data_IF_720850091106
#
_entry.id   IF_720850091106
#
_cell.length_a   1.000
_cell.length_b   1.000
_cell.length_c   1.000
_cell.angle_alpha   90.00
_cell.angle_beta   90.00
_cell.angle_gamma   90.00
#
_symmetry.space_group_name_H-M   'P 1'
#
loop_
_entity.id
_entity.type
_entity.pdbx_description
1 polymer ?
#
# COMPACT_ATOMS: atom_id res chain seq x y z
N UNK A 1 6.23 -9.08 62.38
CA UNK A 1 5.92 -10.46 62.78
C UNK A 1 6.18 -11.25 61.61
N UNK A 2 7.43 -11.64 61.32
CA UNK A 2 7.64 -12.94 61.14
C UNK A 2 6.94 -13.78 60.42
N UNK A 3 8.16 -14.65 59.35
CA UNK A 3 8.90 -14.90 58.48
C UNK A 3 8.58 -15.68 57.66
N UNK A 4 9.42 -15.95 56.47
CA UNK A 4 9.58 -16.89 55.36
C UNK A 4 10.03 -18.09 55.93
N UNK A 5 10.60 -19.57 55.70
CA UNK A 5 11.06 -19.43 54.45
C UNK A 5 10.03 -20.99 53.50
N UNK A 6 10.67 -21.39 52.33
CA UNK A 6 11.57 -22.38 51.42
C UNK A 6 10.65 -23.38 51.38
N UNK A 7 10.54 -24.55 50.34
CA UNK A 7 11.29 -24.63 49.13
C UNK A 7 10.76 -25.79 48.49
N UNK A 8 10.85 -26.60 47.71
CA UNK A 8 11.15 -27.83 46.69
C UNK A 8 10.83 -27.45 45.22
N UNK A 9 11.62 -27.04 44.09
CA UNK A 9 12.50 -28.20 42.90
C UNK A 9 11.55 -28.83 42.29
N UNK A 10 11.73 -29.36 41.20
CA UNK A 10 12.53 -28.81 40.01
C UNK A 10 12.01 -29.03 38.61
N UNK A 11 12.09 -28.65 37.18
CA UNK A 11 13.31 -28.78 37.17
C UNK A 11 13.30 -29.03 35.12
N UNK A 12 13.36 -28.63 34.33
CA UNK A 12 13.82 -28.76 32.46
C UNK A 12 13.82 -27.18 31.79
N UNK A 13 15.13 -26.97 31.38
CA UNK A 13 15.50 -26.18 30.62
C UNK A 13 15.63 -26.99 29.08
N UNK A 14 15.72 -26.89 28.33
CA UNK A 14 15.96 -27.15 27.00
C UNK A 14 17.06 -26.04 26.36
N UNK A 15 18.57 -25.89 26.76
CA UNK A 15 19.49 -25.35 26.04
C UNK A 15 19.79 -26.35 24.18
N UNK A 16 20.06 -25.47 23.02
CA UNK A 16 20.97 -25.55 21.92
C UNK A 16 20.68 -24.86 21.12
N UNK A 17 21.69 -24.85 20.30
CA UNK A 17 23.02 -23.75 20.15
C UNK A 17 22.68 -23.47 18.15
N UNK A 18 23.65 -22.13 18.81
CA UNK A 18 23.90 -21.30 17.72
C UNK A 18 24.17 -21.85 16.72
N UNK A 19 24.06 -21.23 15.07
CA UNK A 19 24.88 -20.97 14.46
C UNK A 19 24.74 -20.42 13.40
N UNK A 20 25.73 -19.20 12.89
CA UNK A 20 25.57 -18.38 12.12
C UNK A 20 25.75 -19.04 10.54
N UNK A 21 25.43 -18.26 9.55
CA UNK A 21 26.11 -18.76 8.29
C UNK A 21 26.96 -17.55 8.03
N UNK A 22 28.16 -17.65 7.88
CA UNK A 22 29.45 -16.58 6.91
C UNK A 22 28.07 -16.84 5.05
N UNK A 23 28.10 -15.00 4.75
CA UNK A 23 28.04 -15.12 3.18
C UNK A 23 29.55 -15.22 2.19
N UNK A 24 29.69 -15.59 1.20
CA UNK A 24 30.43 -15.19 0.88
C UNK A 24 29.73 -14.28 -0.59
N UNK A 25 30.25 -13.41 -0.87
CA UNK A 25 30.09 -12.68 -2.00
C UNK A 25 30.77 -12.71 -2.96
N UNK A 26 29.86 -12.79 -4.42
CA UNK A 26 30.81 -12.51 -5.72
C UNK A 26 29.86 -11.66 -6.82
N UNK A 27 30.27 -10.54 -7.00
CA UNK A 27 29.87 -9.43 -8.08
C UNK A 27 29.95 -10.57 -9.38
N UNK A 28 28.72 -9.76 -10.42
CA UNK A 28 29.48 -10.17 -11.92
C UNK A 28 29.65 -8.20 -12.13
N UNK A 29 30.70 -8.08 -12.60
CA UNK A 29 30.89 -6.96 -13.29
C UNK A 29 30.30 -7.17 -14.68
N UNK A 30 29.68 -6.42 -15.16
CA UNK A 30 29.12 -6.09 -16.34
C UNK A 30 30.66 -6.01 -17.76
N UNK A 31 30.69 -6.37 -19.03
CA UNK A 31 31.48 -5.14 -19.74
C UNK A 31 30.14 -5.48 -21.23
N UNK A 32 29.67 -4.07 -20.90
CA UNK A 32 29.50 -4.15 -22.71
C UNK A 32 30.25 -3.46 -23.72
N UNK A 33 29.60 -4.28 -24.86
CA UNK A 33 30.94 -3.72 -26.26
C UNK A 33 29.12 -3.81 -27.59
N UNK A 34 28.88 -2.48 -28.23
CA UNK A 34 28.11 -2.72 -28.95
C UNK A 34 28.57 -3.66 -30.49
N UNK A 35 28.17 -3.60 -31.59
CA UNK A 35 28.43 -4.32 -32.79
C UNK A 35 29.33 -3.57 -33.68
N UNK A 36 30.29 -4.57 -34.60
CA UNK A 36 30.93 -4.21 -35.81
C UNK A 36 30.83 -4.82 -37.06
N UNK A 37 30.48 -4.82 -38.44
CA UNK A 37 30.06 -5.40 -39.58
C UNK A 37 30.93 -5.36 -40.27
N UNK A 38 31.89 -5.94 -40.72
CA UNK A 38 32.71 -5.80 -41.92
C UNK A 38 32.30 -6.86 -42.97
N UNK A 39 32.23 -7.09 -44.49
CA UNK A 39 32.11 -8.22 -44.63
C UNK A 39 33.46 -8.57 -45.93
N UNK A 40 32.90 -9.78 -46.86
CA UNK A 40 33.37 -9.82 -47.87
C UNK A 40 32.67 -11.82 -48.76
N UNK A 41 32.24 -11.32 -49.35
CA UNK A 41 32.07 -12.52 -50.21
C UNK A 41 33.52 -13.16 -51.16
N UNK A 42 33.46 -14.19 -51.36
CA UNK A 42 33.70 -14.70 -52.53
C UNK A 42 32.92 -16.01 -53.44
N UNK A 43 32.03 -16.12 -54.23
CA UNK A 43 31.71 -16.60 -55.66
C UNK A 43 31.79 -18.15 -55.65
N UNK A 44 30.02 -18.25 -56.09
CA UNK A 44 30.28 -19.50 -56.78
C UNK A 44 30.85 -20.25 -58.27
N UNK A 45 31.23 -21.22 -58.37
CA UNK A 45 30.73 -21.71 -59.42
C UNK A 45 29.57 -22.37 -59.86
N UNK A 46 28.79 -22.09 -60.70
CA UNK A 46 27.69 -22.93 -61.06
C UNK A 46 27.42 -24.10 -61.80
N UNK A 47 26.25 -25.03 -61.86
CA UNK A 47 25.93 -25.91 -62.55
C UNK A 47 24.44 -26.27 -62.61
N UNK A 48 23.59 -25.73 -63.41
CA UNK A 48 21.72 -26.29 -63.32
C UNK A 48 22.50 -27.07 -64.55
N UNK A 49 21.52 -28.64 -64.19
CA UNK A 49 20.09 -28.20 -65.27
C UNK A 49 19.39 -28.73 -65.01
N UNK A 50 17.79 -27.90 -65.23
CA UNK A 50 16.98 -28.59 -65.32
C UNK A 50 15.81 -29.38 -64.54
N UNK A 51 14.58 -28.33 -63.67
CA UNK A 51 13.52 -28.81 -63.89
C UNK A 51 12.87 -30.31 -62.87
N UNK A 52 11.19 -30.26 -62.76
CA UNK A 52 10.52 -29.40 -61.45
C UNK A 52 9.72 -29.97 -60.04
N UNK A 53 9.16 -29.41 -59.57
CA UNK A 53 7.77 -29.37 -59.24
C UNK A 53 8.08 -30.50 -58.20
N UNK A 54 7.74 -30.46 -56.72
CA UNK A 54 6.94 -31.55 -55.58
C UNK A 54 6.80 -30.34 -54.22
N UNK A 55 5.31 -30.03 -54.51
CA UNK A 55 4.96 -29.68 -52.54
C UNK A 55 5.38 -30.10 -50.99
N UNK A 56 5.13 -29.85 -50.95
CA UNK A 56 5.16 -30.41 -49.23
C UNK A 56 3.64 -30.90 -48.90
N UNK A 57 3.45 -32.12 -49.95
CA UNK A 57 2.08 -32.32 -49.80
C UNK A 57 1.99 -33.62 -48.34
N UNK A 58 3.19 -34.56 -48.29
CA UNK A 58 2.79 -35.40 -46.98
C UNK A 58 2.54 -35.31 -45.71
N UNK A 59 2.70 -34.29 -45.31
CA UNK A 59 2.47 -33.58 -44.22
C UNK A 59 1.53 -33.18 -43.70
N UNK A 60 1.07 -32.44 -44.77
CA UNK A 60 -0.35 -31.69 -44.61
C UNK A 60 -2.07 -32.95 -45.13
N UNK A 61 -1.27 -33.84 -45.83
CA UNK A 61 -1.87 -35.32 -45.81
C UNK A 61 -2.15 -36.25 -44.54
N UNK A 62 -1.31 -36.11 -43.95
CA UNK A 62 -1.38 -36.63 -42.29
C UNK A 62 -1.78 -36.16 -41.35
N UNK A 63 -2.04 -34.90 -41.07
CA UNK A 63 -2.72 -34.12 -40.19
C UNK A 63 -4.16 -34.08 -40.49
N UNK A 64 -4.65 -34.03 -42.08
CA UNK A 64 -6.24 -34.09 -42.35
C UNK A 64 -6.93 -35.06 -41.99
N UNK A 65 -6.32 -36.28 -41.58
CA UNK A 65 -7.35 -37.16 -41.11
C UNK A 65 -7.26 -36.97 -39.62
N UNK A 66 -6.16 -36.52 -38.95
CA UNK A 66 -6.46 -36.81 -37.99
C UNK A 66 -6.91 -35.61 -36.93
N UNK A 67 -7.18 -34.23 -37.83
CA UNK A 67 -7.91 -33.36 -37.66
C UNK A 67 -9.45 -33.37 -38.07
N UNK A 68 -9.70 -34.40 -38.78
CA UNK A 68 -11.04 -35.23 -39.37
C UNK A 68 -11.88 -36.16 -38.09
N UNK A 69 -10.60 -36.49 -37.36
CA UNK A 69 -10.60 -37.55 -36.46
C UNK A 69 -11.30 -36.76 -34.93
N UNK A 70 -10.23 -35.85 -35.00
CA UNK A 70 -10.04 -33.97 -34.19
C UNK A 70 -11.57 -33.89 -33.83
N UNK A 71 -11.99 -33.26 -35.29
CA UNK A 71 -13.77 -32.68 -35.78
C UNK A 71 -14.71 -33.73 -34.83
N UNK A 72 -14.36 -35.42 -35.55
CA UNK A 72 -15.37 -36.48 -34.98
C UNK A 72 -15.41 -36.51 -33.93
N UNK A 73 -14.77 -36.34 -32.86
CA UNK A 73 -14.02 -36.04 -31.49
C UNK A 73 -15.19 -35.18 -30.79
N UNK A 74 -14.69 -34.12 -31.53
CA UNK A 74 -15.67 -33.17 -31.02
C UNK A 74 -16.74 -32.74 -31.58
N UNK A 75 -18.35 -33.45 -30.80
CA UNK A 75 -18.82 -34.01 -30.83
C UNK A 75 -19.98 -32.73 -31.33
N UNK A 76 -20.78 -32.48 -32.14
CA UNK A 76 -21.98 -31.31 -32.37
C UNK A 76 -21.77 -30.21 -31.55
N UNK A 77 -21.12 -29.28 -31.98
CA UNK A 77 -20.83 -28.04 -31.11
C UNK A 77 -22.53 -27.93 -31.03
N UNK A 78 -23.30 -27.20 -29.92
CA UNK A 78 -24.70 -27.45 -29.82
C UNK A 78 -25.10 -25.73 -30.56
N UNK A 79 -26.01 -25.83 -31.17
CA UNK A 79 -26.74 -25.06 -32.29
C UNK A 79 -27.24 -23.85 -31.07
N UNK A 80 -27.21 -23.67 -30.43
CA UNK A 80 -27.14 -22.41 -29.24
C UNK A 80 -26.44 -22.47 -28.29
N UNK A 81 -25.95 -21.17 -27.15
CA UNK A 81 -25.57 -21.40 -25.88
C UNK A 81 -27.02 -21.59 -24.85
N UNK A 82 -28.61 -21.88 -25.55
CA UNK A 82 -29.42 -22.40 -24.30
C UNK A 82 -29.23 -23.73 -24.51
N UNK A 83 -29.17 -24.35 -25.73
CA UNK A 83 -29.26 -25.91 -25.98
C UNK A 83 -27.66 -26.26 -25.05
N UNK A 84 -26.71 -25.58 -25.65
CA UNK A 84 -25.30 -26.20 -24.37
C UNK A 84 -25.21 -25.92 -22.87
N UNK A 85 -26.54 -25.33 -22.39
CA UNK A 85 -26.93 -25.29 -21.09
C UNK A 85 -27.27 -26.42 -20.46
N UNK A 86 -27.89 -27.66 -21.16
CA UNK A 86 -28.62 -29.28 -20.90
C UNK A 86 -27.48 -29.75 -20.95
N UNK A 87 -27.10 -30.44 -19.71
CA UNK A 87 -26.11 -31.32 -19.40
C UNK A 87 -27.15 -32.21 -18.59
N UNK A 88 -26.97 -34.18 -19.27
CA UNK A 88 -27.48 -34.89 -18.48
C UNK A 88 -29.00 -34.68 -18.49
N UNK A 89 -29.94 -34.24 -19.07
CA UNK A 89 -30.90 -33.73 -19.14
C UNK A 89 -31.87 -32.80 -18.19
N UNK A 90 -30.70 -32.07 -17.50
CA UNK A 90 -30.92 -31.21 -16.39
C UNK A 90 -30.37 -30.00 -17.20
N UNK A 91 -31.37 -28.45 -16.76
CA UNK A 91 -30.28 -27.62 -17.12
C UNK A 91 -29.57 -26.83 -16.28
N UNK A 92 -28.07 -26.81 -16.51
CA UNK A 92 -26.81 -26.00 -15.60
C UNK A 92 -27.14 -24.39 -16.11
N UNK A 93 -27.13 -23.73 -14.81
CA UNK A 93 -26.70 -22.15 -14.64
C UNK A 93 -25.77 -21.89 -15.74
N UNK A 94 -24.63 -22.51 -15.87
CA UNK A 94 -23.69 -22.36 -16.72
C UNK A 94 -22.94 -23.57 -17.36
N UNK A 95 -22.32 -23.53 -18.79
CA UNK A 95 -21.45 -24.57 -18.95
C UNK A 95 -20.52 -23.14 -19.66
N UNK A 96 -19.26 -24.74 -20.27
CA UNK A 96 -17.75 -24.26 -20.74
C UNK A 96 -18.58 -23.76 -21.94
N UNK A 97 -19.30 -24.41 -22.88
CA UNK A 97 -19.47 -24.56 -24.03
C UNK A 97 -21.06 -23.12 -24.09
N UNK A 98 -21.54 -23.14 -23.41
CA UNK A 98 -23.01 -21.00 -23.33
C UNK A 98 -21.93 -20.35 -22.88
N UNK A 99 -20.97 -20.41 -22.44
CA UNK A 99 -20.52 -19.31 -22.05
C UNK A 99 -19.65 -18.64 -23.76
N UNK A 100 -19.05 -19.66 -23.81
CA UNK A 100 -17.76 -19.41 -24.99
C UNK A 100 -18.74 -19.20 -26.20
N UNK A 101 -20.26 -19.66 -26.45
CA UNK A 101 -20.97 -19.08 -27.55
C UNK A 101 -21.31 -17.84 -27.28
N UNK A 102 -21.94 -17.59 -26.30
CA UNK A 102 -22.00 -16.20 -26.00
C UNK A 102 -21.26 -15.02 -25.96
N UNK A 103 -20.13 -15.46 -25.44
CA UNK A 103 -18.82 -14.32 -25.43
C UNK A 103 -18.72 -14.03 -27.20
N UNK A 104 -18.60 -15.01 -27.86
CA UNK A 104 -18.25 -15.27 -29.32
C UNK A 104 -19.95 -14.04 -30.11
N UNK A 105 -20.47 -14.44 -29.81
CA UNK A 105 -21.62 -13.57 -29.98
C UNK A 105 -21.61 -12.03 -29.58
N UNK A 106 -21.28 -11.87 -28.37
CA UNK A 106 -20.69 -10.86 -28.26
C UNK A 106 -20.02 -9.86 -28.43
N UNK A 107 -18.67 -10.71 -29.11
CA UNK A 107 -17.73 -10.03 -29.41
C UNK A 107 -17.51 -9.94 -31.19
N UNK A 108 -18.94 -10.23 -32.03
CA UNK A 108 -18.97 -10.23 -33.54
C UNK A 108 -20.57 -9.59 -33.27
N UNK A 109 -20.97 -9.06 -32.28
CA UNK A 109 -22.01 -7.89 -32.49
C UNK A 109 -21.36 -6.61 -32.59
N UNK A 110 -22.94 -6.03 -33.87
CA UNK A 110 -22.28 -4.60 -34.19
C UNK A 110 -22.90 -3.91 -33.01
N UNK A 111 -24.00 -4.36 -32.53
CA UNK A 111 -24.94 -3.50 -31.25
C UNK A 111 -24.76 -4.71 -30.29
N UNK A 112 -24.31 -3.83 -28.71
CA UNK A 112 -24.20 -4.97 -27.67
C UNK A 112 -25.74 -5.19 -27.14
N UNK A 113 -25.67 -6.44 -27.50
CA UNK A 113 -26.95 -7.35 -27.07
C UNK A 113 -26.95 -7.58 -25.79
N UNK A 114 -28.13 -6.59 -25.30
CA UNK A 114 -28.14 -6.54 -23.91
C UNK A 114 -28.63 -8.32 -23.11
N UNK A 115 -29.09 -9.20 -23.99
CA UNK A 115 -29.87 -10.52 -23.09
C UNK A 115 -28.47 -11.53 -22.98
N UNK A 116 -27.61 -11.06 -24.13
CA UNK A 116 -26.27 -11.66 -24.22
C UNK A 116 -25.45 -11.72 -23.14
N UNK A 117 -24.98 -9.97 -22.45
CA UNK A 117 -24.66 -9.58 -21.79
C UNK A 117 -25.29 -10.16 -20.24
N UNK A 118 -26.56 -9.63 -19.97
CA UNK A 118 -26.85 -11.11 -19.05
C UNK A 118 -27.04 -12.10 -18.86
N UNK A 119 -27.02 -13.00 -20.00
CA UNK A 119 -26.63 -13.98 -19.58
C UNK A 119 -24.97 -14.21 -19.30
N UNK A 120 -24.08 -13.69 -19.85
CA UNK A 120 -22.50 -13.67 -19.57
C UNK A 120 -22.84 -13.45 -17.96
N UNK A 121 -23.07 -12.33 -17.93
CA UNK A 121 -23.11 -11.83 -16.17
C UNK A 121 -23.41 -13.35 -15.23
N UNK A 122 -24.96 -14.09 -15.85
CA UNK A 122 -25.20 -14.82 -14.69
C UNK A 122 -24.50 -15.99 -14.74
N UNK A 123 -23.81 -16.35 -16.31
CA UNK A 123 -22.92 -17.70 -16.11
C UNK A 123 -21.59 -17.33 -15.73
N UNK A 124 -21.02 -16.55 -15.98
CA UNK A 124 -19.85 -16.23 -15.30
C UNK A 124 -19.80 -16.35 -13.68
N UNK A 125 -20.73 -15.72 -13.31
CA UNK A 125 -20.83 -15.31 -11.64
C UNK A 125 -21.31 -16.96 -11.20
N UNK A 126 -21.98 -17.33 -11.98
CA UNK A 126 -22.01 -19.08 -11.52
C UNK A 126 -21.45 -19.51 -11.49
N UNK A 127 -20.15 -19.75 -12.83
CA UNK A 127 -19.22 -20.59 -12.77
C UNK A 127 -17.68 -20.18 -11.83
N UNK A 128 -17.98 -19.04 -10.88
CA UNK A 128 -17.28 -18.51 -10.29
C UNK A 128 -17.48 -18.93 -8.97
N UNK A 129 -18.54 -19.06 -8.60
CA UNK A 129 -18.86 -19.78 -7.12
C UNK A 129 -18.52 -20.96 -6.88
N UNK A 130 -18.70 -21.68 -8.33
CA UNK A 130 -18.35 -23.25 -8.09
C UNK A 130 -17.20 -23.64 -7.99
N UNK A 131 -16.48 -22.46 -9.01
CA UNK A 131 -14.90 -22.55 -8.75
C UNK A 131 -14.63 -22.00 -7.44
N UNK A 132 -14.59 -21.02 -6.73
CA UNK A 132 -14.48 -20.80 -5.47
C UNK A 132 -14.96 -21.83 -4.49
N UNK A 133 -15.77 -22.40 -4.26
CA UNK A 133 -16.38 -23.33 -3.73
C UNK A 133 -15.44 -24.43 -3.66
N UNK A 134 -14.85 -24.75 -4.66
CA UNK A 134 -13.49 -25.71 -4.96
C UNK A 134 -12.11 -25.21 -4.82
N UNK A 135 -12.21 -24.11 -4.34
CA UNK A 135 -10.77 -23.33 -3.93
C UNK A 135 -10.19 -23.14 -4.98
N UNK A 136 -10.43 -23.01 -6.02
CA UNK A 136 -9.61 -22.66 -7.31
C UNK A 136 -9.93 -21.03 -7.76
N UNK A 137 -8.41 -20.72 -7.82
CA UNK A 137 -8.38 -19.69 -8.90
C UNK A 137 -8.72 -19.23 -9.62
N UNK A 138 -9.20 -20.25 -10.43
CA UNK A 138 -9.89 -19.84 -12.05
C UNK A 138 -11.02 -18.96 -11.50
N UNK A 139 -11.83 -19.24 -10.45
CA UNK A 139 -13.05 -18.11 -10.18
C UNK A 139 -12.78 -16.33 -10.04
N UNK A 140 -11.54 -16.24 -9.68
CA UNK A 140 -11.20 -14.52 -9.92
C UNK A 140 -11.42 -14.16 -11.21
N UNK A 141 -10.96 -15.02 -12.53
CA UNK A 141 -11.44 -14.43 -13.75
C UNK A 141 -12.82 -14.45 -13.93
N UNK A 142 -13.60 -15.45 -13.79
CA UNK A 142 -14.99 -15.13 -14.03
C UNK A 142 -15.90 -14.47 -12.83
N UNK A 143 -14.82 -14.34 -11.28
CA UNK A 143 -15.65 -12.75 -11.04
C UNK A 143 -15.38 -11.21 -11.70
N UNK A 144 -14.03 -11.29 -12.28
CA UNK A 144 -14.10 -9.97 -12.96
C UNK A 144 -14.81 -9.88 -14.10
N UNK A 145 -15.18 -10.76 -14.85
CA UNK A 145 -16.46 -10.72 -16.02
C UNK A 145 -17.55 -10.55 -15.56
N UNK A 146 -17.95 -11.59 -14.40
CA UNK A 146 -19.68 -11.44 -14.34
C UNK A 146 -19.31 -9.90 -13.68
N UNK A 147 -18.13 -9.52 -12.77
CA UNK A 147 -18.56 -7.78 -12.30
C UNK A 147 -18.84 -6.37 -13.69
N UNK A 148 -17.71 -7.18 -14.24
CA UNK A 148 -18.02 -5.87 -15.31
C UNK A 148 -18.92 -5.87 -16.61
N UNK A 149 -19.58 -7.75 -16.50
CA UNK A 149 -21.34 -7.69 -17.20
C UNK A 149 -21.91 -7.13 -15.97
N UNK A 150 -22.17 -7.11 -15.23
CA UNK A 150 -23.38 -6.53 -14.17
C UNK A 150 -23.12 -4.76 -14.19
N UNK A 151 -21.82 -4.35 -14.40
CA UNK A 151 -21.30 -2.84 -14.27
C UNK A 151 -21.88 -2.22 -15.72
N UNK A 152 -21.80 -2.47 -16.59
CA UNK A 152 -22.33 -3.04 -18.21
C UNK A 152 -23.89 -2.38 -18.29
N UNK A 153 -24.82 -3.64 -17.53
CA UNK A 153 -25.98 -3.73 -17.63
C UNK A 153 -26.72 -2.71 -16.23
N UNK A 154 -25.50 -2.29 -15.31
CA UNK A 154 -26.39 -1.56 -14.23
C UNK A 154 -26.28 0.36 -15.16
N UNK A 155 -25.68 0.38 -16.01
CA UNK A 155 -25.71 1.65 -16.63
C UNK A 155 -26.57 1.70 -17.97
N UNK A 156 -26.84 0.67 -17.93
CA UNK A 156 -27.99 0.17 -19.72
C UNK A 156 -29.84 1.07 -18.82
N UNK A 157 -30.13 2.38 -19.58
CA UNK A 157 -31.27 1.81 -18.87
C UNK A 157 -32.59 0.84 -20.00
N UNK A 158 -32.20 0.82 -20.98
CA UNK A 158 -32.74 -0.35 -21.84
C UNK A 158 -33.05 -1.74 -20.86
N UNK A 159 -31.92 -2.54 -20.42
CA UNK A 159 -32.16 -3.34 -19.33
C UNK A 159 -33.29 -3.34 -18.13
N UNK A 160 -33.25 -1.90 -17.76
CA UNK A 160 -33.83 -1.57 -16.90
C UNK A 160 -35.45 -1.64 -17.38
N UNK A 161 -35.19 -0.79 -18.26
CA UNK A 161 -36.88 -0.59 -19.09
C UNK A 161 -37.12 -2.44 -19.37
N UNK A 162 -36.70 -3.16 -19.90
CA UNK A 162 -36.96 -4.30 -20.37
C UNK A 162 -37.66 -5.26 -19.42
N UNK A 163 -36.53 -5.15 -18.27
CA UNK A 163 -36.56 -6.20 -17.07
C UNK A 163 -38.28 -5.94 -16.41
N UNK A 164 -38.16 -4.18 -16.48
CA UNK A 164 -40.00 -3.75 -16.12
C UNK A 164 -40.64 -4.67 -16.74
N UNK A 165 -41.22 -4.58 -18.11
CA UNK A 165 -41.97 -5.54 -18.67
C UNK A 165 -41.69 -6.88 -18.86
N UNK A 166 -40.74 -7.44 -18.61
CA UNK A 166 -40.77 -9.04 -18.33
C UNK A 166 -41.16 -9.03 -16.88
N UNK A 167 -41.22 -8.52 -16.02
CA UNK A 167 -41.94 -8.39 -14.32
C UNK A 167 -43.53 -8.21 -14.29
N UNK A 168 -43.95 -7.23 -15.10
CA UNK A 168 -45.11 -6.99 -15.44
C UNK A 168 -45.99 -8.59 -16.12
N UNK A 169 -45.09 -8.76 -17.08
CA UNK A 169 -45.44 -9.94 -18.06
C UNK A 169 -45.70 -11.12 -17.04
N UNK A 170 -44.63 -11.21 -16.21
CA UNK A 170 -44.83 -12.27 -15.03
C UNK A 170 -45.45 -12.82 -14.28
N UNK A 171 -46.30 -11.14 -13.65
CA UNK A 171 -46.97 -11.02 -12.59
C UNK A 171 -48.36 -11.40 -12.53
N UNK A 172 -48.40 -10.53 -14.09
CA UNK A 172 -50.11 -10.38 -14.65
C UNK A 172 -50.76 -8.89 -14.14
N UNK A 173 -49.65 -8.41 -13.34
CA UNK A 173 -50.17 -7.13 -12.71
C UNK A 173 -49.25 -5.92 -12.58
N UNK A 174 -49.66 -4.66 -12.87
CA UNK A 174 -48.63 -3.50 -13.20
C UNK A 174 -47.68 -3.78 -11.98
N UNK A 175 -45.83 -3.67 -12.22
CA UNK A 175 -45.24 -3.72 -10.96
C UNK A 175 -44.77 -2.01 -10.76
N UNK A 176 -45.36 -1.75 -9.61
CA UNK A 176 -44.65 -0.41 -9.30
C UNK A 176 -43.28 0.54 -9.68
N UNK A 177 -43.10 1.68 -10.42
CA UNK A 177 -41.58 1.67 -10.75
C UNK A 177 -41.02 1.55 -9.98
N UNK A 178 -41.16 2.06 -8.66
CA UNK A 178 -40.08 1.97 -7.50
C UNK A 178 -39.74 0.68 -7.29
N UNK A 179 -40.12 -0.36 -7.15
CA UNK A 179 -39.86 -2.04 -7.25
C UNK A 179 -38.34 -1.93 -8.20
N UNK A 180 -38.70 -1.25 -9.06
CA UNK A 180 -37.48 -1.63 -10.38
C UNK A 180 -36.40 -0.52 -9.96
N UNK A 181 -36.35 0.08 -9.39
CA UNK A 181 -35.65 1.69 -9.20
C UNK A 181 -35.23 1.29 -7.89
N UNK A 182 -35.51 0.36 -6.97
CA UNK A 182 -34.25 -0.26 -5.65
C UNK A 182 -34.19 -1.17 -6.03
N UNK A 183 -34.30 -1.95 -6.87
CA UNK A 183 -33.60 -3.31 -7.71
C UNK A 183 -32.44 -3.04 -8.14
N UNK A 184 -32.66 -1.41 -9.02
CA UNK A 184 -31.62 -1.24 -9.39
C UNK A 184 -30.27 -0.47 -8.31
N UNK A 185 -30.90 0.03 -7.11
CA UNK A 185 -30.01 0.91 -6.38
C UNK A 185 -29.20 -0.26 -5.40
N UNK A 186 -29.99 -1.38 -5.15
CA UNK A 186 -29.43 -2.14 -4.37
C UNK A 186 -28.26 -3.27 -5.24
N UNK A 187 -28.92 -3.32 -6.95
CA UNK A 187 -27.84 -4.35 -7.42
C UNK A 187 -26.56 -4.57 -6.88
N UNK A 188 -25.83 -3.14 -7.34
CA UNK A 188 -24.22 -3.23 -6.98
C UNK A 188 -24.04 -4.14 -5.76
N UNK A 189 -24.81 -3.16 -4.49
CA UNK A 189 -24.17 -3.77 -3.32
C UNK A 189 -24.87 -4.99 -2.87
N UNK A 190 -25.68 -6.00 -3.64
CA UNK A 190 -25.71 -7.35 -3.39
C UNK A 190 -24.61 -8.08 -4.48
N UNK A 191 -24.45 -7.33 -5.18
CA UNK A 191 -23.25 -8.15 -5.65
C UNK A 191 -21.83 -8.09 -4.92
N UNK A 192 -21.46 -7.19 -4.73
CA UNK A 192 -20.05 -6.94 -4.02
C UNK A 192 -19.95 -7.66 -2.28
N UNK A 193 -20.82 -7.55 -1.87
CA UNK A 193 -21.05 -7.89 -0.34
C UNK A 193 -20.98 -9.53 -0.23
N UNK A 194 -20.72 -10.65 -1.19
CA UNK A 194 -20.42 -11.76 -0.93
C UNK A 194 -19.08 -11.86 -1.14
N UNK A 195 -18.58 -11.11 -1.94
CA UNK A 195 -16.58 -10.57 -1.91
C UNK A 195 -15.99 -9.99 -0.35
N UNK A 196 -16.81 -9.32 0.07
CA UNK A 196 -16.93 -8.55 0.79
C UNK A 196 -17.04 -9.32 2.02
N UNK A 197 -17.69 -10.39 2.30
CA UNK A 197 -18.19 -11.05 3.43
C UNK A 197 -17.11 -12.34 3.66
N UNK A 198 -16.70 -13.11 2.17
CA UNK A 198 -15.58 -13.85 1.67
C UNK A 198 -14.08 -13.33 2.00
N UNK A 199 -13.87 -11.70 2.09
CA UNK A 199 -12.55 -11.30 2.46
C UNK A 199 -12.44 -11.56 3.66
N UNK A 200 -13.67 -11.30 4.70
CA UNK A 200 -13.81 -10.92 6.21
C UNK A 200 -13.69 -12.71 6.94
N UNK A 201 -14.07 -13.56 6.62
CA UNK A 201 -14.04 -14.77 6.58
C UNK A 201 -12.65 -14.82 6.69
N UNK A 202 -11.85 -14.85 5.66
CA UNK A 202 -10.91 -15.30 4.94
C UNK A 202 -9.62 -15.04 5.42
N UNK A 203 -9.72 -13.61 5.96
CA UNK A 203 -8.76 -13.23 6.59
C UNK A 203 -7.74 -13.00 6.93
N UNK A 204 -7.81 -14.10 8.04
CA UNK A 204 -6.60 -14.79 9.04
C UNK A 204 -6.35 -16.44 8.87
N UNK A 205 -7.40 -16.74 7.58
CA UNK A 205 -6.66 -18.14 7.27
C UNK A 205 -5.97 -18.44 5.90
N UNK A 206 -6.63 -17.10 5.04
CA UNK A 206 -6.16 -17.06 3.28
C UNK A 206 -5.98 -15.74 3.20
N UNK A 207 -5.11 -14.53 3.77
CA UNK A 207 -4.74 -13.48 3.52
C UNK A 207 -4.82 -13.23 2.43
N UNK A 208 -3.96 -14.14 1.22
CA UNK A 208 -4.19 -14.00 -0.06
C UNK A 208 -4.85 -14.09 -0.72
N UNK A 209 -6.19 -14.70 -0.68
CA UNK A 209 -7.28 -14.63 -1.55
C UNK A 209 -8.27 -13.92 -0.77
N UNK A 210 -8.21 -13.42 0.27
CA UNK A 210 -8.94 -12.37 0.72
C UNK A 210 -8.73 -11.07 0.28
N UNK A 211 -7.44 -10.98 -0.36
CA UNK A 211 -6.87 -9.68 -0.01
C UNK A 211 -7.47 -9.72 -2.05
N UNK A 212 -7.81 -10.56 -2.88
CA UNK A 212 -8.40 -10.83 -4.12
C UNK A 212 -9.73 -10.34 -4.39
N UNK A 213 -10.43 -11.23 -3.31
CA UNK A 213 -11.55 -10.71 -3.01
C UNK A 213 -11.69 -8.61 -2.93
N UNK A 214 -11.09 -8.32 -2.08
CA UNK A 214 -10.99 -6.70 -2.07
C UNK A 214 -10.97 -6.20 -3.46
N UNK A 215 -9.86 -6.66 -4.08
CA UNK A 215 -9.60 -6.40 -5.21
C UNK A 215 -10.50 -6.31 -6.38
N UNK A 216 -11.43 -7.18 -6.46
CA UNK A 216 -12.48 -7.40 -7.32
C UNK A 216 -12.99 -6.51 -6.87
N UNK A 217 -13.55 -6.25 -5.54
CA UNK A 217 -14.26 -4.66 -5.27
C UNK A 217 -13.52 -3.35 -5.37
N UNK A 218 -12.43 -3.51 -5.30
CA UNK A 218 -12.30 -2.26 -5.85
C UNK A 218 -11.66 -1.84 -7.16
N UNK A 219 -11.43 -3.06 -7.42
CA UNK A 219 -11.41 -2.72 -9.32
C UNK A 219 -12.51 -3.29 -10.22
N UNK A 220 -13.70 -2.77 -9.93
CA UNK A 220 -14.60 -3.21 -10.78
C UNK A 220 -15.31 -1.76 -11.33
N UNK A 221 -16.08 -2.17 -12.20
CA UNK A 221 -16.48 -0.64 -13.33
C UNK A 221 -18.26 -0.64 -12.59
N UNK A 222 -18.24 -0.78 -11.16
CA UNK A 222 -19.41 0.03 -10.62
C UNK A 222 -19.01 1.82 -10.06
N UNK A 223 -19.83 2.10 -10.18
CA UNK A 223 -19.39 3.94 -9.81
C UNK A 223 -18.58 4.00 -8.78
N UNK A 224 -17.73 4.66 -8.31
CA UNK A 224 -16.37 5.38 -7.12
C UNK A 224 -17.37 5.13 -5.82
N UNK A 225 -18.40 5.62 -6.07
CA UNK A 225 -19.29 6.11 -4.45
C UNK A 225 -19.86 4.99 -4.10
N UNK A 226 -20.24 3.88 -5.04
CA UNK A 226 -20.43 2.78 -4.51
C UNK A 226 -19.30 1.60 -4.03
N UNK A 227 -18.89 1.75 -4.48
CA UNK A 227 -17.01 0.94 -4.33
C UNK A 227 -16.72 1.71 -2.91
N UNK A 228 -16.45 2.99 -2.81
CA UNK A 228 -16.52 3.74 -1.64
C UNK A 228 -17.15 3.03 0.07
N UNK A 229 -18.30 3.31 -0.50
CA UNK A 229 -19.90 2.14 0.39
C UNK A 229 -19.21 1.28 1.02
N UNK A 230 -19.33 0.37 0.03
CA UNK A 230 -18.54 -1.10 0.00
C UNK A 230 -17.58 -1.34 0.92
N UNK A 231 -16.56 -0.53 1.01
CA UNK A 231 -15.47 -0.93 1.36
C UNK A 231 -15.84 -0.10 3.12
N UNK A 232 -16.59 0.90 2.93
CA UNK A 232 -16.13 1.30 4.61
C UNK A 232 -17.13 0.40 5.13
N UNK A 233 -18.13 0.08 4.76
CA UNK A 233 -19.03 -1.40 5.07
C UNK A 233 -18.26 -2.47 5.63
N UNK A 234 -17.01 -3.04 4.95
CA UNK A 234 -16.37 -4.26 5.37
C UNK A 234 -15.68 -4.07 6.84
N UNK A 235 -15.28 -2.58 7.08
CA UNK A 235 -14.17 -2.06 8.39
C UNK A 235 -15.35 -1.59 9.44
N UNK A 236 -16.46 -1.19 9.05
CA UNK A 236 -16.80 -0.27 9.79
C UNK A 236 -17.53 -0.49 11.21
N UNK A 237 -17.84 -1.78 11.59
CA UNK A 237 -18.13 -2.40 13.26
C UNK A 237 -16.68 -2.47 13.88
N UNK A 238 -15.43 -2.72 12.82
CA UNK A 238 -13.90 -1.95 13.65
C UNK A 238 -13.88 -1.36 13.70
N UNK A 239 -14.25 -0.18 13.08
CA UNK A 239 -13.70 1.33 13.18
C UNK A 239 -14.44 1.66 14.06
N UNK A 240 -15.80 1.63 14.38
CA UNK A 240 -16.83 1.76 15.59
C UNK A 240 -16.10 1.19 17.13
N UNK A 241 -15.65 0.03 16.82
CA UNK A 241 -15.01 -0.36 18.18
C UNK A 241 -13.43 0.21 19.01
N UNK A 242 -13.02 0.76 17.71
CA UNK A 242 -11.63 1.42 18.09
C UNK A 242 -11.28 2.37 19.20
N UNK A 243 -12.72 3.55 19.35
CA UNK A 243 -12.57 4.01 20.40
C UNK A 243 -12.97 3.70 22.02
N UNK A 244 -13.51 2.76 21.92
CA UNK A 244 -13.53 1.96 23.54
C UNK A 244 -12.63 0.95 23.65
N UNK A 245 -12.07 0.50 22.42
CA UNK A 245 -10.71 -0.66 22.82
C UNK A 245 -9.84 0.55 23.12
N UNK A 246 -9.06 1.67 22.89
CA UNK A 246 -8.40 2.05 23.46
C UNK A 246 -8.78 3.14 24.32
N UNK A 247 -10.11 3.27 24.88
CA UNK A 247 -10.25 3.62 26.50
C UNK A 247 -10.17 2.39 27.34
N UNK A 248 -10.11 1.57 26.87
CA UNK A 248 -9.97 0.24 27.75
C UNK A 248 -8.38 0.14 27.60
N UNK A 249 -7.40 0.60 26.82
CA UNK A 249 -5.80 0.15 27.40
C UNK A 249 -5.87 -0.81 26.32
N UNK A 250 -6.38 -1.53 25.64
CA UNK A 250 -6.42 -2.89 24.34
C UNK A 250 -5.19 -2.33 23.33
N UNK A 251 -4.35 -1.43 23.38
CA UNK A 251 -3.60 -0.96 21.88
C UNK A 251 -3.00 -2.05 21.08
N UNK A 252 -2.72 -2.98 21.94
CA UNK A 252 -1.57 -3.96 20.94
C UNK A 252 -2.47 -4.74 20.03
N UNK A 253 -3.49 -4.95 20.76
CA UNK A 253 -5.05 -6.22 20.01
C UNK A 253 -5.50 -5.20 18.97
N UNK A 254 -5.70 -4.11 19.45
CA UNK A 254 -6.91 -3.40 17.93
C UNK A 254 -5.34 -2.58 17.11
N UNK A 255 -4.23 -2.69 17.31
CA UNK A 255 -3.01 -2.10 16.10
C UNK A 255 -3.33 -4.13 15.55
N UNK A 256 -2.87 -5.10 15.85
CA UNK A 256 -2.90 -6.27 15.34
C UNK A 256 -4.32 -6.53 14.53
N UNK A 257 -5.64 -5.82 15.18
CA UNK A 257 -6.91 -6.22 13.93
C UNK A 257 -6.31 -4.95 13.07
N UNK A 258 -6.29 -4.15 13.13
CA UNK A 258 -6.42 -2.88 12.04
C UNK A 258 -4.98 -3.29 11.47
N UNK A 259 -3.88 -3.96 11.58
CA UNK A 259 -2.54 -4.39 10.39
C UNK A 259 -3.43 -5.60 9.29
N UNK A 260 -3.93 -6.39 10.25
CA UNK A 260 -4.63 -7.22 9.54
C UNK A 260 -5.55 -6.59 8.39
N UNK A 261 -6.57 -5.55 8.59
CA UNK A 261 -7.50 -5.06 7.73
C UNK A 261 -6.81 -4.18 6.89
N UNK A 262 -5.62 -3.69 7.04
CA UNK A 262 -4.85 -3.03 6.24
C UNK A 262 -4.34 -3.78 5.19
N UNK A 263 -3.85 -5.13 5.26
CA UNK A 263 -3.34 -6.02 4.56
C UNK A 263 -4.17 -6.17 3.36
N UNK A 264 -5.62 -6.18 3.62
CA UNK A 264 -6.75 -6.37 2.39
C UNK A 264 -7.42 -5.51 1.96
N UNK A 265 -7.47 -3.88 2.36
CA UNK A 265 -7.45 -3.18 2.08
C UNK A 265 -6.43 -1.70 2.37
N UNK A 266 -4.89 -1.53 2.03
CA UNK A 266 -3.98 -0.62 2.49
C UNK A 266 -4.10 0.49 2.16
N UNK A 267 -5.07 0.95 1.40
CA UNK A 267 -5.46 2.60 0.67
C UNK A 267 -6.97 3.02 1.56
N UNK A 268 -7.06 2.09 2.70
CA UNK A 268 -8.64 2.36 3.34
C UNK A 268 -7.91 3.70 4.36
N UNK A 269 -8.60 5.05 3.90
CA UNK A 269 -8.40 5.97 4.94
C UNK A 269 -9.13 5.62 6.26
N UNK A 270 -9.81 4.94 6.57
CA UNK A 270 -10.55 4.51 8.03
C UNK A 270 -9.61 4.01 8.52
N UNK A 271 -8.92 2.64 8.12
CA UNK A 271 -7.86 1.92 8.90
C UNK A 271 -6.46 2.56 9.05
N UNK A 272 -6.27 3.68 7.75
CA UNK A 272 -4.72 4.47 8.24
C UNK A 272 -5.21 5.13 9.92
N UNK A 273 -6.45 5.79 9.32
CA UNK A 273 -6.72 6.98 11.08
C UNK A 273 -7.04 6.35 11.48
N UNK A 274 -7.38 4.95 11.78
CA UNK A 274 -7.53 4.21 13.19
C UNK A 274 -6.26 3.85 13.69
N UNK A 275 -5.00 3.06 12.73
CA UNK A 275 -4.32 2.95 13.35
C UNK A 275 -3.20 4.32 14.04
N UNK A 276 -3.15 5.31 13.35
CA UNK A 276 -2.60 6.63 13.87
C UNK A 276 -3.01 7.05 14.90
N UNK A 277 -4.57 6.95 15.42
CA UNK A 277 -4.98 7.42 16.24
C UNK A 277 -4.66 6.26 17.95
N UNK A 278 -4.98 5.28 17.46
CA UNK A 278 -4.46 3.96 18.15
C UNK A 278 -3.15 4.29 18.70
N UNK A 279 -2.02 4.61 17.42
CA UNK A 279 -0.90 4.38 18.52
C UNK A 279 -0.58 5.70 18.47
N UNK A 280 -1.22 7.10 18.48
CA UNK A 280 -0.86 8.10 19.38
C UNK A 280 -1.28 7.99 20.96
N UNK A 281 -2.45 7.66 20.88
CA UNK A 281 -3.35 7.11 22.60
C UNK A 281 -2.10 6.41 23.12
N UNK A 282 -1.63 5.41 21.89
CA UNK A 282 -0.36 4.18 23.12
C UNK A 282 0.68 5.23 23.78
N UNK A 283 1.17 5.79 22.64
CA UNK A 283 2.58 6.73 22.83
C UNK A 283 2.32 8.00 23.93
N UNK A 284 0.93 8.32 24.17
CA UNK A 284 0.70 9.40 24.95
C UNK A 284 0.50 8.79 26.26
N UNK A 285 0.01 7.20 26.23
CA UNK A 285 -0.01 6.67 27.77
C UNK A 285 1.27 5.74 27.97
N UNK A 286 2.14 5.62 27.27
CA UNK A 286 3.65 5.11 27.04
C UNK A 286 4.89 6.53 27.88
N UNK A 287 4.58 7.73 27.37
CA UNK A 287 5.32 8.78 28.34
C UNK A 287 4.96 8.66 29.87
N UNK A 288 4.51 7.84 30.04
CA UNK A 288 4.30 8.03 32.14
C UNK A 288 4.76 7.23 32.09
N UNK A 289 5.49 5.78 31.85
CA UNK A 289 6.64 5.06 31.95
C UNK A 289 7.70 4.56 31.74
N UNK A 290 8.67 4.08 33.33
CA UNK A 290 9.90 3.70 32.69
C UNK A 290 10.30 3.19 31.05
N UNK A 291 11.35 3.68 30.59
CA UNK A 291 11.98 2.76 29.65
C UNK A 291 10.79 3.12 27.87
N UNK A 292 9.65 4.58 28.09
CA UNK A 292 9.02 5.14 27.30
C UNK A 292 9.48 5.16 25.80
N UNK A 293 10.45 5.76 26.28
CA UNK A 293 11.38 6.67 24.65
C UNK A 293 11.54 5.06 23.40
N UNK A 294 12.21 4.03 24.14
CA UNK A 294 12.62 2.92 23.28
C UNK A 294 11.37 2.17 23.00
N UNK A 295 9.99 1.68 23.62
CA UNK A 295 8.78 1.35 22.93
C UNK A 295 7.97 2.27 22.47
N UNK A 296 8.06 3.83 22.36
CA UNK A 296 7.53 4.44 21.20
C UNK A 296 8.46 4.91 20.37
N UNK A 297 9.84 4.36 20.21
CA UNK A 297 10.47 4.81 18.96
C UNK A 297 9.96 3.60 18.04
N UNK A 298 10.24 1.93 18.72
CA UNK A 298 10.07 0.85 17.92
C UNK A 298 8.49 0.87 17.14
N UNK A 299 7.40 1.46 18.05
CA UNK A 299 5.93 1.80 17.78
C UNK A 299 6.07 2.89 16.78
N UNK A 300 6.30 3.82 16.67
CA UNK A 300 6.64 5.24 15.82
C UNK A 300 7.05 3.84 14.41
N UNK A 301 8.08 3.26 14.36
CA UNK A 301 8.81 3.03 13.33
C UNK A 301 8.26 1.72 12.32
N UNK A 302 7.24 1.48 13.54
CA UNK A 302 6.10 0.25 12.72
C UNK A 302 4.95 0.81 12.12
N UNK A 303 4.28 2.04 12.53
CA UNK A 303 3.14 2.91 12.13
C UNK A 303 3.68 3.45 10.81
N UNK A 304 4.85 4.02 10.94
CA UNK A 304 5.24 4.52 9.73
C UNK A 304 5.52 3.58 8.40
N UNK A 305 6.10 2.40 8.85
CA UNK A 305 6.40 1.42 8.00
C UNK A 305 5.04 0.99 7.13
N UNK A 306 3.73 1.30 8.45
CA UNK A 306 2.65 0.28 7.71
C UNK A 306 1.74 1.73 6.98
N UNK A 307 2.09 3.19 7.34
CA UNK A 307 1.08 4.29 6.55
C UNK A 307 1.69 4.24 5.44
N UNK A 308 2.82 4.45 5.02
CA UNK A 308 3.64 5.58 3.96
C UNK A 308 3.38 4.87 2.98
N UNK A 309 3.30 3.90 2.54
CA UNK A 309 2.71 2.78 1.40
C UNK A 309 1.60 3.03 1.12
N UNK A 310 0.78 3.23 2.20
CA UNK A 310 -0.51 3.56 2.05
C UNK A 310 -0.95 4.74 1.23
N UNK A 311 -0.10 6.02 2.03
CA UNK A 311 -0.38 7.31 1.54
C UNK A 311 0.44 7.31 -0.16
N UNK A 312 1.01 6.80 -0.23
CA UNK A 312 1.70 7.09 -1.80
C UNK A 312 0.72 6.41 -2.96
N UNK A 313 -0.33 5.66 -2.49
CA UNK A 313 -1.31 5.20 -3.38
C UNK A 313 -2.65 5.94 -2.95
N UNK A 314 -3.02 6.93 -2.46
CA UNK A 314 -4.11 6.83 -1.82
C UNK A 314 -4.15 8.69 -2.48
N UNK A 315 -5.14 9.52 -2.68
CA UNK A 315 -5.74 10.82 -2.96
C UNK A 315 -5.29 11.03 -1.77
N UNK A 316 -4.82 12.74 -1.78
CA UNK A 316 -4.32 13.42 -0.46
C UNK A 316 -5.27 13.39 0.59
N UNK A 317 -4.60 13.28 1.87
CA UNK A 317 -5.26 12.82 2.96
C UNK A 317 -6.18 14.32 3.12
N UNK A 318 -7.33 14.05 3.70
CA UNK A 318 -8.43 14.92 4.54
C UNK A 318 -9.00 15.14 5.14
N UNK A 319 -9.84 16.26 5.85
CA UNK A 319 -10.62 16.21 7.21
C UNK A 319 -9.85 15.37 8.43
N UNK A 320 -10.48 14.70 8.96
CA UNK A 320 -9.88 13.81 10.45
C UNK A 320 -8.63 12.94 9.97
N UNK A 321 -8.90 12.67 8.98
CA UNK A 321 -7.07 11.33 8.35
C UNK A 321 -5.88 12.17 8.34
N UNK A 322 -6.08 13.83 7.85
CA UNK A 322 -4.80 14.48 8.07
C UNK A 322 -4.43 14.98 8.91
N UNK A 323 -5.66 14.99 9.88
CA UNK A 323 -5.10 15.70 11.21
C UNK A 323 -4.59 14.59 12.02
N UNK A 324 -4.90 13.59 12.25
CA UNK A 324 -4.29 12.48 12.43
C UNK A 324 -2.38 11.90 12.09
N UNK A 325 -2.76 12.45 10.63
CA UNK A 325 -1.29 12.07 10.27
C UNK A 325 -0.25 13.42 10.80
N UNK A 326 -0.75 14.68 10.61
CA UNK A 326 -0.47 15.64 11.50
C UNK A 326 0.23 15.21 12.75
N UNK A 327 -0.25 14.79 13.21
CA UNK A 327 -0.10 14.37 14.64
C UNK A 327 1.06 13.27 14.71
N UNK A 328 0.91 12.41 13.77
CA UNK A 328 1.55 11.19 13.53
C UNK A 328 3.28 11.80 12.98
N UNK A 329 3.44 12.87 11.96
CA UNK A 329 4.84 13.51 11.55
C UNK A 329 4.58 14.76 13.38
N UNK A 330 4.29 14.94 13.65
CA UNK A 330 4.59 16.06 15.05
C UNK A 330 5.49 14.46 15.98
N UNK A 331 5.06 13.96 16.21
CA UNK A 331 5.69 12.74 16.86
C UNK A 331 6.85 12.10 16.24
N UNK A 332 6.93 11.89 15.00
CA UNK A 332 8.17 11.50 14.27
C UNK A 332 9.31 12.98 14.35
N UNK A 333 8.62 14.09 13.83
CA UNK A 333 9.50 15.26 14.62
C UNK A 333 10.31 15.01 15.85
N UNK A 334 10.00 14.78 16.54
CA UNK A 334 9.67 14.57 18.24
C UNK A 334 11.03 13.49 18.66
N UNK A 335 10.54 12.10 17.88
CA UNK A 335 11.67 11.53 17.67
C UNK A 335 12.76 11.54 17.42
N UNK A 336 12.91 12.15 15.29
CA UNK A 336 13.78 12.55 14.78
C UNK A 336 15.18 13.61 15.35
N UNK A 337 14.28 14.49 16.37
CA UNK A 337 14.99 15.64 17.46
C UNK A 337 15.23 15.05 18.25
N UNK A 338 14.69 13.50 19.28
CA UNK A 338 15.74 12.79 20.28
C UNK A 338 14.92 13.64 21.64
N UNK A 339 13.60 14.70 21.56
CA UNK A 339 12.82 15.25 22.70
C UNK A 339 11.69 14.39 22.62
N UNK A 340 11.64 13.36 21.98
CA UNK A 340 10.33 12.31 22.68
C UNK A 340 10.40 11.18 23.85
N UNK A 341 9.65 12.41 24.98
CA UNK A 341 10.05 11.80 26.69
C UNK A 341 11.20 11.84 26.54
N UNK A 342 12.12 13.01 26.70
CA UNK A 342 12.96 13.56 27.07
C UNK A 342 13.49 14.54 26.90
N UNK A 343 14.33 15.56 27.51
CA UNK A 343 14.97 16.91 27.56
C UNK A 343 15.98 16.68 26.07
N UNK A 344 15.51 17.66 25.50
CA UNK A 344 15.82 18.52 23.87
C UNK A 344 17.73 17.85 24.03
N UNK A 345 18.41 17.59 23.21
CA UNK A 345 19.31 17.66 23.04
C UNK A 345 20.26 18.70 23.00
N UNK A 346 21.78 18.69 24.25
CA UNK A 346 22.39 19.23 24.23
C UNK A 346 23.43 19.30 23.05
N UNK A 347 24.43 20.36 22.59
CA UNK A 347 25.13 20.42 21.41
C UNK A 347 26.17 20.15 22.38
N UNK A 348 26.61 20.29 23.83
CA UNK A 348 27.92 20.32 24.27
C UNK A 348 28.11 18.78 24.48
N UNK A 349 27.32 17.91 24.25
CA UNK A 349 27.06 16.23 24.54
C UNK A 349 28.53 16.60 23.09
N UNK A 350 28.24 16.85 22.28
CA UNK A 350 28.79 16.26 20.84
C UNK A 350 30.49 15.97 20.92
N UNK A 351 30.78 14.93 20.59
CA UNK A 351 32.74 15.10 20.93
C UNK A 351 33.29 14.84 19.55
N UNK A 352 32.54 14.92 18.10
CA UNK A 352 33.32 14.37 17.40
C UNK A 352 32.14 15.09 16.20
N UNK A 353 33.04 15.38 14.94
CA UNK A 353 32.40 16.16 13.62
C UNK A 353 31.26 14.66 13.02
N UNK A 354 31.47 13.74 12.91
CA UNK A 354 30.26 12.71 13.06
C UNK A 354 28.94 12.77 13.49
N UNK A 355 29.43 12.78 15.05
CA UNK A 355 28.12 13.18 15.78
C UNK A 355 27.52 14.70 15.28
N UNK A 356 28.51 15.84 15.08
CA UNK A 356 27.58 16.71 14.96
C UNK A 356 26.68 16.38 13.72
N UNK A 357 27.32 16.09 12.40
CA UNK A 357 26.42 15.39 11.16
C UNK A 357 25.37 14.40 11.05
N UNK A 358 25.00 13.79 12.38
CA UNK A 358 24.50 12.74 12.89
C UNK A 358 23.33 13.70 13.32
N UNK A 359 23.74 14.34 14.32
CA UNK A 359 22.75 15.40 14.59
C UNK A 359 22.11 16.55 13.62
N UNK A 360 22.80 16.82 13.62
CA UNK A 360 22.21 17.79 12.08
C UNK A 360 21.52 17.26 11.07
N UNK A 361 21.53 15.55 10.62
CA UNK A 361 20.83 14.75 9.55
C UNK A 361 19.34 14.65 10.27
N UNK A 362 19.63 14.54 11.87
CA UNK A 362 18.13 14.15 12.70
C UNK A 362 17.55 15.52 12.70
N UNK A 363 18.00 16.67 13.08
CA UNK A 363 17.44 18.10 12.89
C UNK A 363 16.70 18.41 12.04
N UNK A 364 17.25 18.25 10.37
CA UNK A 364 16.83 18.41 9.80
C UNK A 364 15.60 17.22 8.71
N UNK A 365 15.54 16.02 9.48
CA UNK A 365 14.63 15.29 9.46
C UNK A 365 13.38 15.53 10.49
N UNK A 366 13.67 16.55 11.42
CA UNK A 366 12.60 16.95 12.31
C UNK A 366 12.06 17.94 11.81
N UNK A 367 12.76 19.13 10.91
CA UNK A 367 12.29 20.15 10.60
C UNK A 367 11.04 19.79 9.49
N UNK A 368 11.71 18.77 8.58
CA UNK A 368 10.70 18.44 7.38
C UNK A 368 9.10 17.50 7.60
N UNK A 369 9.73 17.01 9.23
CA UNK A 369 8.19 16.19 9.65
C UNK A 369 7.31 17.24 10.11
N UNK A 370 7.71 18.77 11.17
CA UNK A 370 7.01 19.92 11.35
C UNK A 370 6.34 20.57 10.39
N UNK A 371 7.45 20.77 9.16
CA UNK A 371 6.61 21.17 8.06
C UNK A 371 5.69 20.71 7.37
N UNK A 372 5.51 19.58 7.75
CA UNK A 372 4.42 18.33 6.50
C UNK A 372 3.41 18.40 7.94
N UNK A 373 3.78 18.12 9.24
CA UNK A 373 2.66 18.19 9.96
C UNK A 373 1.32 19.54 9.91
N UNK A 374 2.06 20.90 9.69
CA UNK A 374 1.59 21.88 9.55
C UNK A 374 1.31 22.23 8.44
N UNK A 375 1.73 21.90 7.27
CA UNK A 375 1.02 21.57 5.95
C UNK A 375 -0.44 21.00 5.90
N UNK A 376 -0.30 19.79 6.64
CA UNK A 376 -1.81 18.86 7.05
C UNK A 376 -2.91 19.35 7.93
N UNK A 377 -2.17 19.94 8.62
CA UNK A 377 -3.13 20.60 9.62
C UNK A 377 -2.65 22.18 10.10
N UNK A 378 -3.25 22.78 9.65
CA UNK A 378 -2.23 24.59 9.89
C UNK A 378 -2.51 25.27 11.03
N UNK A 379 -4.10 24.69 12.01
CA UNK A 379 -4.58 25.32 12.96
C UNK A 379 -4.06 24.54 14.27
N UNK A 380 -2.87 23.34 14.17
CA UNK A 380 -2.14 22.88 14.38
C UNK A 380 -1.27 23.73 15.51
N UNK A 381 -1.03 24.94 14.86
CA UNK A 381 0.38 25.80 15.61
C UNK A 381 -0.68 26.87 16.24
N UNK A 382 -1.72 26.90 16.38
CA UNK A 382 -2.58 27.96 17.47
C UNK A 382 -3.43 27.16 18.06
N UNK A 383 -3.51 25.83 18.61
CA UNK A 383 -3.81 24.85 19.26
C UNK A 383 -3.00 24.80 20.71
N UNK A 384 -3.58 25.13 21.66
CA UNK A 384 -2.38 25.51 23.16
C UNK A 384 -1.63 23.94 23.13
N UNK A 385 -2.54 22.84 22.92
CA UNK A 385 -1.93 21.41 23.42
C UNK A 385 -1.03 21.08 22.33
N UNK A 386 -0.73 21.68 21.45
CA UNK A 386 0.63 21.29 20.38
C UNK A 386 1.69 22.74 20.80
N UNK A 387 1.61 23.40 21.39
CA UNK A 387 2.50 24.65 21.66
C UNK A 387 3.75 24.60 21.26
N UNK A 388 4.03 23.15 21.56
CA UNK A 388 5.68 22.56 21.24
C UNK A 388 5.89 22.34 19.97
N UNK A 389 4.84 22.26 19.03
CA UNK A 389 5.00 22.58 17.36
C UNK A 389 5.77 23.56 16.94
N UNK A 390 5.11 24.87 17.33
CA UNK A 390 5.10 25.96 17.08
C UNK A 390 6.82 26.48 17.91
N UNK A 391 7.09 26.42 18.88
CA UNK A 391 8.33 26.22 19.56
C UNK A 391 9.17 25.67 18.61
N UNK A 392 9.02 24.79 18.78
CA UNK A 392 10.14 23.69 17.79
C UNK A 392 10.18 24.13 16.89
N UNK A 393 9.59 24.78 16.01
CA UNK A 393 9.57 25.67 14.79
C UNK A 393 9.98 26.52 14.35
N UNK A 394 9.83 27.41 15.88
CA UNK A 394 10.18 28.41 15.62
C UNK A 394 11.51 28.95 16.33
N UNK A 395 12.14 28.23 17.34
CA UNK A 395 13.09 28.86 18.05
C UNK A 395 14.07 27.43 18.53
N UNK A 396 13.28 26.19 18.81
CA UNK A 396 14.09 24.72 18.67
C UNK A 396 14.58 24.56 17.72
N UNK A 397 14.12 23.73 16.81
CA UNK A 397 14.93 23.47 15.69
C UNK A 397 15.86 24.18 15.35
N UNK A 398 15.95 25.76 14.40
CA UNK A 398 16.59 26.65 14.10
C UNK A 398 17.91 26.85 15.18
N UNK A 399 16.98 27.23 15.83
CA UNK A 399 18.52 27.24 17.11
C UNK A 399 19.90 26.26 17.57
N UNK A 400 18.96 24.91 17.40
CA UNK A 400 19.95 24.15 17.41
C UNK A 400 20.91 23.68 16.43
N UNK A 401 20.18 23.89 15.26
CA UNK A 401 21.31 23.89 13.80
C UNK A 401 21.79 25.05 13.59
N UNK A 402 22.06 26.43 14.23
CA UNK A 402 22.53 27.54 14.56
C UNK A 402 24.08 26.59 15.52
N UNK A 403 23.55 26.44 16.54
CA UNK A 403 24.35 25.66 17.76
C UNK A 403 25.79 24.57 16.95
N UNK A 404 25.27 23.39 16.05
CA UNK A 404 25.76 22.79 15.21
C UNK A 404 26.58 23.63 14.38
N UNK A 405 26.11 24.29 13.77
CA UNK A 405 27.06 25.58 12.99
C UNK A 405 28.11 25.50 13.97
N UNK A 406 28.28 26.13 14.96
CA UNK A 406 29.19 26.58 16.07
C UNK A 406 29.92 26.01 16.36
N UNK A 407 29.56 24.65 16.95
CA UNK A 407 30.27 23.48 17.47
C UNK A 407 31.21 23.13 15.84
N UNK A 408 30.43 22.69 14.83
CA UNK A 408 31.39 22.42 13.28
C UNK A 408 32.51 23.04 13.10
N UNK A 409 32.50 24.64 13.36
CA UNK A 409 32.99 25.50 13.37
C UNK A 409 34.45 25.58 14.35
N UNK A 410 34.17 25.33 15.60
CA UNK A 410 35.03 24.69 16.67
C UNK A 410 36.27 23.87 16.42
N UNK A 411 35.36 22.94 15.90
CA UNK A 411 36.48 21.88 15.28
C UNK A 411 37.51 21.79 14.04
N UNK A 412 36.71 22.53 13.67
CA UNK A 412 37.15 22.98 12.15
C UNK A 412 38.86 24.08 12.24
N UNK A 413 38.23 24.89 13.38
CA UNK A 413 39.89 25.75 13.77
C UNK A 413 40.36 25.24 15.20
N UNK A 414 39.88 24.18 15.91
CA UNK A 414 40.97 23.74 16.96
C UNK A 414 41.54 22.61 16.17
N UNK A 415 41.56 22.04 14.68
CA UNK A 415 42.17 20.80 14.33
C UNK A 415 43.32 21.17 14.15
N UNK A 416 44.56 20.43 13.97
CA UNK A 416 45.91 20.33 13.40
C UNK A 416 46.40 21.20 11.63
N UNK A 417 46.84 21.67 11.21
CA UNK A 417 46.94 21.90 9.52
C UNK A 417 45.73 22.34 9.10
N UNK A 418 45.13 23.16 9.11
CA UNK A 418 44.16 23.84 8.75
C UNK A 418 44.85 24.56 7.46
N UNK A 419 44.22 24.29 6.60
CA UNK A 419 43.84 25.29 5.15
C UNK A 419 42.61 26.46 4.87
N UNK A 420 43.30 27.24 4.22
CA UNK A 420 42.48 28.31 3.54
C UNK A 420 41.07 27.71 3.19
N UNK A 421 41.13 26.56 2.97
CA UNK A 421 39.19 25.69 2.70
C UNK A 421 38.35 26.02 3.58
N UNK A 422 39.16 25.08 5.15
CA UNK A 422 38.73 25.15 6.23
C UNK A 422 38.40 26.37 6.82
N UNK A 423 39.08 27.61 7.04
CA UNK A 423 38.85 28.70 7.53
C UNK A 423 37.90 29.42 6.78
N UNK A 424 37.78 28.97 5.47
CA UNK A 424 36.74 29.88 4.85
C UNK A 424 35.25 29.05 5.04
N UNK A 425 35.19 28.10 4.90
CA UNK A 425 34.20 26.97 5.98
C UNK A 425 33.42 27.14 7.18
N UNK A 426 34.91 27.30 7.85
CA UNK A 426 34.35 27.81 9.66
C UNK A 426 33.53 28.89 9.43
N UNK A 427 34.38 30.07 8.79
CA UNK A 427 33.87 31.43 8.31
C UNK A 427 32.27 31.52 8.33
N UNK A 428 31.96 30.86 6.87
CA UNK A 428 30.82 30.39 6.63
C UNK A 428 29.45 29.92 7.49
N UNK A 429 30.02 29.00 8.47
CA UNK A 429 29.14 28.13 9.46
C UNK A 429 29.35 29.39 10.81
N UNK A 430 30.79 30.05 11.09
CA UNK A 430 30.01 31.37 11.99
C UNK A 430 28.96 32.58 11.48
N UNK A 431 29.53 33.15 10.22
CA UNK A 431 28.07 33.67 9.83
C UNK A 431 26.45 33.47 9.98
N UNK A 432 26.68 31.48 9.70
CA UNK A 432 25.14 31.11 9.41
C UNK A 432 24.72 31.16 11.09
N UNK A 433 25.50 30.76 12.21
CA UNK A 433 25.12 30.76 13.57
C UNK A 433 25.07 32.36 13.96
N UNK A 434 25.78 32.88 13.82
CA UNK A 434 25.55 34.84 14.23
C UNK A 434 24.37 34.93 13.75
N UNK A 435 23.52 34.57 12.77
CA UNK A 435 22.32 35.12 12.06
C UNK A 435 21.07 34.66 13.47
N UNK A 436 21.51 33.88 13.81
CA UNK A 436 20.82 33.05 15.21
C UNK A 436 21.05 33.78 16.70
N UNK A 437 22.31 34.01 16.41
CA UNK A 437 22.63 34.54 17.71
C UNK A 437 22.17 35.50 18.58
N UNK A 438 21.35 36.66 17.82
CA UNK A 438 20.65 37.49 18.99
C UNK A 438 19.16 37.52 19.64
N UNK A 439 19.15 35.92 18.71
CA UNK A 439 17.66 34.98 19.58
C UNK A 439 18.40 34.04 21.16
N UNK A 440 19.77 33.92 21.29
CA UNK A 440 20.07 33.15 22.28
C UNK A 440 22.05 33.41 22.90
N UNK A 441 21.59 34.35 24.02
CA UNK A 441 22.54 35.05 24.46
C UNK A 441 24.30 34.13 24.61
N UNK A 442 23.65 32.39 24.78
CA UNK A 442 24.91 31.57 25.32
C UNK A 442 25.30 31.25 23.79
N UNK A 443 24.51 31.51 22.67
CA UNK A 443 25.08 31.28 21.35
C UNK A 443 26.08 32.63 20.72
N UNK A 444 25.52 33.37 21.25
CA UNK A 444 26.31 34.90 20.78
C UNK A 444 27.63 35.11 21.83
N UNK A 445 28.18 35.07 22.49
CA UNK A 445 29.24 34.57 23.37
C UNK A 445 29.77 33.33 22.81
N UNK A 446 29.19 32.12 22.17
CA UNK A 446 29.93 31.14 21.85
C UNK A 446 30.71 31.41 20.41
N UNK A 447 30.04 31.85 19.73
CA UNK A 447 30.14 32.25 18.11
C UNK A 447 31.40 33.33 18.13
N UNK A 448 31.27 34.47 19.06
CA UNK A 448 32.00 36.11 19.14
C UNK A 448 33.54 35.07 19.82
N UNK A 449 33.37 33.74 20.70
CA UNK A 449 34.73 33.57 21.27
C UNK A 449 35.41 32.68 19.78
N UNK A 450 34.65 32.27 19.10
CA UNK A 450 35.43 31.53 17.58
C UNK A 450 35.59 32.71 16.61
N UNK A 451 35.14 33.68 16.73
CA UNK A 451 35.31 34.72 15.69
C UNK A 451 36.84 35.50 16.48
N UNK A 452 36.94 35.10 17.25
CA UNK A 452 38.46 35.32 17.85
C UNK A 452 39.43 34.83 17.75
N UNK A 453 39.08 33.22 17.78
CA UNK A 453 40.22 32.19 17.31
C UNK A 453 40.45 32.14 15.66
N UNK A 454 39.04 32.63 15.41
CA UNK A 454 39.48 32.60 13.24
C UNK A 454 40.19 33.62 13.30
N UNK A 455 40.07 34.79 13.61
CA UNK A 455 41.15 35.79 13.91
C UNK A 455 42.58 35.69 13.94
N UNK A 456 42.74 35.19 14.99
CA UNK A 456 44.15 34.85 15.20
C UNK A 456 45.07 33.59 14.52
N UNK A 457 44.09 32.68 13.70
CA UNK A 457 44.27 31.69 13.34
C UNK A 457 45.03 32.52 11.67
N UNK A 458 44.43 33.05 11.04
CA UNK A 458 44.66 34.13 9.86
C UNK A 458 45.60 35.18 10.23
N UNK A 459 46.10 35.39 11.32
CA UNK A 459 47.30 36.03 11.55
C UNK A 459 48.50 35.44 11.56
#
# INVERSE_FOLDING_TARGET
MTAGPETMTAGNEPTAPGREPTAPGNEPTAPGRKPTTTGNEPTTPGRGPTTPGSEPEPLAAELEPLRGGLCALLTDEPASAYEALWQGGELQPWTRAAIRLWEREYAHGIEVDIEVVHHLAIAHHACAYDLEAAGDDAAFGHFEQALRYWATLYGETDFWRRMHQRLDDAMGVPVPDEVVAQTRTRLPYNLLEPHLTLAARLRLTDPGRARRHVRLVTGCAFPDAIVAEAREGLVRDVLDGVPAAVAEGRFAETIGVLESWLLLDPDSHGLLRALLFTSRSWVERLREEPYATRRSDELLGRMDALVRPGLARTAAPGGEFAKELARHEFLLALRSFGALGTSAPSPDALGSLSEVEQARHRARRAVQHVDRALELYPEMGEDPRYAEVTELRSDGLPGFLAWLDAVEAQFLLTAFGIGDGELSRARRLLDAAGAYAAADPGLEEFVRSLENLLSVRRA
#
